data_IF_003165983354
#
_entry.id   IF_003165983354
#
_cell.length_a   1.000
_cell.length_b   1.000
_cell.length_c   1.000
_cell.angle_alpha   90.00
_cell.angle_beta   90.00
_cell.angle_gamma   90.00
#
_symmetry.space_group_name_H-M   'P 1'
#
loop_
_entity.id
_entity.type
_entity.pdbx_description
1 polymer ?
#
# COMPACT_ATOMS: atom_id res chain seq x y z
N UNK A 1 5.81 -16.61 4.49
CA UNK A 1 4.73 -15.80 4.40
C UNK A 1 3.28 -16.78 3.99
N UNK A 2 3.47 -17.75 3.51
CA UNK A 2 2.08 -19.16 3.43
C UNK A 2 1.23 -19.15 4.20
N UNK A 3 2.70 -19.80 5.55
CA UNK A 3 1.75 -19.85 6.60
C UNK A 3 0.96 -19.00 7.66
N UNK A 4 1.73 -17.55 7.50
CA UNK A 4 1.70 -16.64 8.17
C UNK A 4 -0.01 -16.35 7.94
N UNK A 5 -0.07 -16.32 6.10
CA UNK A 5 -1.52 -15.43 5.37
C UNK A 5 -2.27 -16.45 6.06
N UNK A 6 -1.74 -18.10 6.61
CA UNK A 6 -2.94 -19.21 6.31
C UNK A 6 -3.85 -19.03 7.68
N UNK A 7 -2.50 -18.55 8.84
CA UNK A 7 -3.62 -18.77 10.28
C UNK A 7 -3.70 -16.79 10.72
N UNK A 8 -3.42 -16.32 9.70
CA UNK A 8 -4.27 -14.48 9.61
C UNK A 8 -5.50 -15.23 9.44
N UNK A 9 -5.46 -15.99 8.35
CA UNK A 9 -6.83 -15.86 7.53
C UNK A 9 -8.03 -14.80 6.64
N UNK A 10 -7.02 -14.07 6.48
CA UNK A 10 -8.33 -12.79 5.88
C UNK A 10 -8.97 -12.72 5.06
N UNK A 11 -10.59 -12.33 5.05
CA UNK A 11 -11.07 -12.05 3.75
C UNK A 11 -10.91 -12.06 2.72
N UNK A 12 -9.52 -10.45 2.41
CA UNK A 12 -9.52 -10.07 1.48
C UNK A 12 -8.17 -9.80 2.41
N UNK A 13 -6.99 -9.85 1.91
CA UNK A 13 -5.62 -9.18 1.49
C UNK A 13 -5.06 -8.53 0.63
N UNK A 14 -4.55 -7.15 0.90
CA UNK A 14 -3.12 -6.93 -0.42
C UNK A 14 -1.99 -7.00 -0.16
N UNK A 15 -1.03 -7.16 -0.74
CA UNK A 15 0.33 -8.20 -0.82
C UNK A 15 1.17 -6.80 -1.56
N UNK A 16 1.90 -6.36 -0.87
CA UNK A 16 3.34 -5.40 -1.32
C UNK A 16 4.58 -6.27 -1.84
N UNK A 17 5.07 -6.06 -2.93
CA UNK A 17 6.76 -6.50 -2.78
C UNK A 17 6.02 -7.91 -3.70
N UNK A 18 4.95 -8.10 -4.30
CA UNK A 18 4.98 -8.96 -5.17
C UNK A 18 5.41 -8.77 -6.73
N UNK A 19 6.47 -9.67 -6.98
CA UNK A 19 6.92 -9.53 -8.35
C UNK A 19 5.86 -9.48 -9.41
N UNK A 20 5.31 -8.41 -10.57
CA UNK A 20 4.43 -8.62 -11.40
C UNK A 20 5.11 -9.48 -12.52
N UNK A 21 4.15 -10.58 -13.12
CA UNK A 21 4.48 -11.22 -14.46
C UNK A 21 3.38 -11.64 -15.14
N UNK A 22 3.08 -11.40 -16.15
CA UNK A 22 2.08 -10.92 -17.43
C UNK A 22 0.87 -12.08 -17.29
N UNK A 23 1.19 -13.37 -17.06
CA UNK A 23 0.87 -14.82 -16.90
C UNK A 23 -0.02 -15.07 -15.22
N UNK A 24 0.57 -14.42 -14.28
CA UNK A 24 0.16 -14.06 -12.77
C UNK A 24 1.03 -15.59 -12.36
N UNK A 25 2.00 -16.19 -12.92
CA UNK A 25 2.82 -17.56 -12.19
C UNK A 25 3.12 -17.01 -10.49
N UNK A 26 3.74 -16.52 -10.52
CA UNK A 26 4.62 -15.83 -8.71
C UNK A 26 2.99 -15.55 -8.26
N UNK A 27 2.10 -15.06 -8.49
CA UNK A 27 0.98 -14.89 -7.65
C UNK A 27 0.08 -16.43 -7.27
N UNK A 28 0.26 -16.84 -8.31
CA UNK A 28 -1.18 -18.19 -8.47
C UNK A 28 -0.42 -19.21 -7.44
N UNK A 29 1.42 -19.54 -7.79
CA UNK A 29 2.00 -20.41 -6.74
C UNK A 29 1.89 -19.65 -5.32
N UNK A 30 2.16 -18.29 -5.15
CA UNK A 30 1.61 -18.20 -3.70
C UNK A 30 0.40 -18.52 -3.29
N UNK A 31 -1.14 -18.56 -4.13
CA UNK A 31 -1.70 -18.43 -3.60
C UNK A 31 -2.30 -19.99 -3.18
N UNK A 32 -1.76 -20.87 -4.42
CA UNK A 32 -2.00 -22.50 -4.05
C UNK A 32 -1.03 -22.94 -2.66
N UNK A 33 0.17 -22.55 -2.33
CA UNK A 33 0.70 -22.53 -1.22
C UNK A 33 0.13 -22.27 -0.36
N UNK A 34 -0.41 -20.79 0.26
CA UNK A 34 -1.78 -20.51 1.24
C UNK A 34 -2.58 -21.42 1.10
N UNK A 35 -3.61 -22.17 0.02
CA UNK A 35 -4.54 -23.33 0.46
C UNK A 35 -4.26 -23.94 0.89
N UNK A 36 -2.61 -24.80 0.63
CA UNK A 36 -2.17 -25.70 0.96
C UNK A 36 -1.76 -25.55 2.41
N UNK A 37 -1.50 -24.30 2.95
CA UNK A 37 -1.40 -24.01 4.53
C UNK A 37 -3.39 -23.85 5.36
N UNK A 38 -3.99 -23.89 4.23
CA UNK A 38 -5.98 -24.04 4.85
C UNK A 38 -6.30 -22.64 4.64
N UNK A 39 -6.10 -21.99 3.95
CA UNK A 39 -6.95 -20.77 3.10
C UNK A 39 -6.69 -20.43 1.78
N UNK A 40 -8.02 -20.36 1.20
CA UNK A 40 -8.34 -20.17 -0.55
C UNK A 40 -8.43 -19.03 -0.47
N UNK A 41 -8.10 -18.71 -1.85
CA UNK A 41 -8.15 -17.19 -2.45
C UNK A 41 -8.63 -17.18 -4.03
N UNK A 42 -10.07 -17.58 -4.01
CA UNK A 42 -10.13 -18.20 -5.84
C UNK A 42 -9.93 -16.73 -6.28
N UNK A 43 -10.60 -15.36 -5.95
CA UNK A 43 -10.00 -14.49 -6.52
C UNK A 43 -8.81 -13.72 -6.28
N UNK A 44 -8.17 -13.46 -7.11
CA UNK A 44 -6.88 -13.04 -7.55
C UNK A 44 -6.93 -11.33 -8.10
N UNK A 45 -5.98 -10.57 -8.24
CA UNK A 45 -5.99 -9.63 -9.02
C UNK A 45 -4.47 -8.86 -8.93
N UNK A 46 -4.01 -8.16 -10.05
CA UNK A 46 -2.90 -7.51 -10.37
C UNK A 46 -2.45 -6.93 -11.70
N UNK A 47 -1.83 -5.95 -11.74
CA UNK A 47 -1.51 -5.07 -12.67
C UNK A 47 -0.07 -4.39 -12.99
N UNK A 48 0.74 -4.62 -14.10
CA UNK A 48 1.67 -4.38 -14.06
C UNK A 48 1.86 -2.74 -13.05
N UNK A 49 3.18 -2.61 -12.13
CA UNK A 49 3.55 -1.62 -11.41
C UNK A 49 3.92 -0.51 -12.53
N UNK A 50 4.52 0.29 -11.99
CA UNK A 50 5.08 1.79 -12.70
C UNK A 50 7.18 1.62 -11.94
N UNK A 51 7.12 0.62 -10.93
CA UNK A 51 8.47 -0.02 -11.18
C UNK A 51 8.91 -0.61 -11.92
N UNK A 52 10.25 0.14 -12.32
CA UNK A 52 11.03 -0.10 -13.69
C UNK A 52 10.35 -0.09 -15.07
N UNK A 53 9.65 0.48 -15.04
CA UNK A 53 8.51 0.85 -16.53
C UNK A 53 9.78 2.34 -17.00
N UNK A 54 10.60 1.70 -17.84
CA UNK A 54 11.12 2.62 -18.89
C UNK A 54 10.63 4.19 -18.93
N UNK A 55 11.12 5.25 -18.91
CA UNK A 55 10.64 6.48 -19.26
C UNK A 55 11.63 7.07 -20.91
N UNK A 56 12.86 6.12 -20.86
CA UNK A 56 14.13 6.91 -21.77
C UNK A 56 14.44 8.19 -21.78
N UNK A 57 14.29 8.55 -20.19
CA UNK A 57 15.09 10.07 -19.73
C UNK A 57 16.21 9.63 -18.74
N UNK A 58 17.03 10.22 -18.44
CA UNK A 58 17.97 10.49 -17.27
C UNK A 58 17.57 11.04 -16.57
N UNK A 59 16.66 10.00 -15.25
CA UNK A 59 16.01 10.65 -14.18
C UNK A 59 16.52 10.92 -13.13
N UNK A 60 17.51 10.20 -12.58
CA UNK A 60 18.49 10.55 -11.17
C UNK A 60 19.98 11.15 -11.42
N UNK A 61 20.12 11.32 -13.30
CA UNK A 61 20.70 12.53 -13.14
C UNK A 61 22.46 11.72 -13.17
N UNK A 62 22.78 10.39 -13.51
CA UNK A 62 23.69 9.81 -13.80
C UNK A 62 24.78 9.77 -15.19
N UNK A 63 24.34 10.04 -15.97
CA UNK A 63 24.99 10.74 -17.07
C UNK A 63 24.06 9.03 -17.78
N UNK A 64 23.32 7.89 -17.37
CA UNK A 64 22.78 7.13 -18.05
C UNK A 64 21.43 7.00 -18.59
N UNK A 65 21.14 6.23 -19.32
CA UNK A 65 19.25 6.15 -19.37
C UNK A 65 19.17 4.90 -19.27
N UNK A 66 17.98 4.26 -18.87
CA UNK A 66 17.31 2.91 -18.44
C UNK A 66 17.94 2.02 -17.56
N UNK A 67 18.51 2.76 -16.54
CA UNK A 67 18.55 2.28 -15.36
C UNK A 67 17.38 2.46 -14.63
N UNK A 68 17.81 1.54 -13.05
CA UNK A 68 16.30 1.14 -12.25
C UNK A 68 16.10 2.80 -11.66
N UNK A 69 17.10 3.58 -11.44
CA UNK A 69 16.51 5.17 -10.96
C UNK A 69 15.46 5.91 -12.31
N UNK A 70 15.54 5.71 -13.69
CA UNK A 70 15.41 6.14 -14.82
C UNK A 70 13.71 5.60 -14.79
N UNK A 71 13.16 4.67 -14.11
CA UNK A 71 11.89 4.25 -14.43
C UNK A 71 10.79 4.52 -13.59
N UNK A 72 9.59 4.87 -14.21
CA UNK A 72 8.25 5.85 -13.37
C UNK A 72 8.60 5.71 -12.19
N UNK A 73 8.74 4.40 -11.95
CA UNK A 73 9.28 3.49 -10.13
C UNK A 73 10.68 3.52 -10.20
N UNK A 74 11.04 3.28 -9.04
CA UNK A 74 12.35 2.70 -9.17
C UNK A 74 12.13 1.12 -9.20
N UNK A 75 12.79 0.17 -9.85
CA UNK A 75 13.00 -1.16 -10.07
C UNK A 75 14.02 -1.67 -10.94
N UNK A 76 14.75 -2.54 -10.99
CA UNK A 76 15.88 -3.31 -11.81
C UNK A 76 14.93 -3.94 -12.79
N UNK A 77 13.78 -4.09 -13.10
CA UNK A 77 13.03 -4.97 -14.21
C UNK A 77 11.16 -4.74 -14.01
N UNK A 78 10.76 -4.52 -15.00
CA UNK A 78 9.27 -4.07 -15.30
C UNK A 78 8.73 -4.73 -14.55
N UNK A 79 7.77 -4.56 -13.64
CA UNK A 79 7.76 -5.57 -12.68
C UNK A 79 7.34 -5.79 -11.14
N UNK A 80 9.11 -4.87 -10.83
CA UNK A 80 9.65 -5.44 -9.87
C UNK A 80 8.54 -4.67 -8.76
N UNK A 81 8.96 -6.02 -7.46
CA UNK A 81 7.82 -5.16 -6.48
C UNK A 81 6.47 -4.96 -6.54
N UNK A 82 5.84 -5.26 -7.37
CA UNK A 82 4.50 -5.01 -7.26
C UNK A 82 4.06 -5.31 -6.16
N UNK A 83 2.17 -5.23 -6.80
CA UNK A 83 1.16 -5.46 -5.83
C UNK A 83 0.42 -6.54 -6.13
N UNK A 84 -0.88 -7.23 -5.37
CA UNK A 84 -1.60 -7.97 -5.57
C UNK A 84 -2.58 -7.82 -4.79
N UNK A 85 -4.04 -8.27 -5.18
CA UNK A 85 -5.16 -8.31 -3.72
C UNK A 85 -5.44 -10.10 -4.03
N UNK A 86 -5.30 -10.53 -3.09
CA UNK A 86 -6.13 -12.02 -2.63
C UNK A 86 -7.29 -12.23 -1.91
N UNK A 87 -8.57 -12.56 -2.31
CA UNK A 87 -10.10 -12.35 -2.17
C UNK A 87 -10.69 -13.64 -1.89
N UNK A 88 -11.43 -14.11 -0.98
CA UNK A 88 -12.19 -15.09 -0.82
C UNK A 88 -13.31 -14.62 -1.93
N UNK A 89 -13.79 -13.25 -1.90
CA UNK A 89 -15.15 -12.92 -2.70
C UNK A 89 -14.85 -12.22 -3.92
N UNK A 90 -15.61 -12.31 -4.90
CA UNK A 90 -15.07 -11.67 -6.18
C UNK A 90 -14.88 -10.38 -6.90
N UNK A 91 -14.14 -10.24 -7.03
CA UNK A 91 -13.28 -8.60 -7.41
C UNK A 91 -13.85 -8.42 -9.39
N UNK A 92 -14.77 -7.32 -8.74
CA UNK A 92 -15.10 -6.61 -10.09
C UNK A 92 -14.45 -6.40 -11.14
N UNK A 93 -13.71 -6.29 -11.75
CA UNK A 93 -12.49 -6.34 -12.43
C UNK A 93 -12.89 -4.98 -13.59
N UNK A 94 -13.90 -5.27 -14.27
CA UNK A 94 -14.66 -4.06 -14.69
C UNK A 94 -14.91 -2.20 -15.02
N UNK A 95 -14.82 -2.74 -12.99
CA UNK A 95 -14.86 -1.45 -12.31
C UNK A 95 -13.49 -1.16 -11.30
N UNK A 96 -12.72 -1.29 -11.91
CA UNK A 96 -11.60 -1.52 -11.30
C UNK A 96 -10.71 -0.12 -11.55
N UNK A 97 -10.78 1.24 -10.73
CA UNK A 97 -10.07 1.90 -10.91
C UNK A 97 -8.32 1.97 -10.67
N UNK A 98 -7.65 2.30 -11.87
CA UNK A 98 -5.86 2.19 -11.66
C UNK A 98 -5.70 3.72 -11.90
N UNK A 99 -5.51 4.34 -10.32
CA UNK A 99 -4.79 5.85 -10.59
C UNK A 99 -3.30 6.00 -10.67
N UNK A 100 -2.63 4.99 -11.37
CA UNK A 100 -1.27 5.05 -10.96
C UNK A 100 -0.56 5.77 -12.47
N UNK A 101 -1.60 5.74 -13.24
CA UNK A 101 -1.24 6.72 -14.37
C UNK A 101 -1.30 8.23 -14.33
N UNK A 102 -1.60 8.77 -13.14
CA UNK A 102 -1.55 10.15 -12.48
C UNK A 102 -0.37 10.54 -12.61
N UNK A 103 0.61 11.67 -13.23
CA UNK A 103 0.93 12.48 -13.19
C UNK A 103 1.05 13.60 -12.00
N UNK A 104 2.12 13.50 -11.53
CA UNK A 104 2.72 14.12 -10.20
C UNK A 104 2.40 15.38 -10.42
N UNK A 105 2.85 16.40 -11.20
CA UNK A 105 2.21 17.80 -11.52
C UNK A 105 0.57 17.77 -11.53
N UNK A 106 -0.21 17.14 -12.36
CA UNK A 106 -1.62 16.84 -12.38
C UNK A 106 -2.46 16.57 -10.87
N UNK A 107 -1.50 16.29 -9.97
CA UNK A 107 -2.14 16.32 -8.14
C UNK A 107 -2.32 18.01 -7.62
N UNK A 108 -3.45 17.40 -7.18
CA UNK A 108 -4.23 19.14 -6.76
C UNK A 108 -2.80 19.14 -5.65
N UNK A 109 -2.06 20.38 -5.58
CA UNK A 109 -1.18 20.70 -4.91
C UNK A 109 -0.32 20.14 -4.38
N UNK A 110 0.30 19.49 -5.21
CA UNK A 110 1.78 18.71 -5.63
C UNK A 110 2.88 19.47 -5.12
N UNK A 111 4.24 19.00 -4.36
CA UNK A 111 4.88 19.49 -3.81
C UNK A 111 6.35 18.63 -4.72
N UNK A 112 6.06 18.90 -5.73
CA UNK A 112 7.46 18.32 -6.57
C UNK A 112 8.77 19.09 -6.71
N UNK A 113 10.23 18.38 -6.78
CA UNK A 113 11.14 19.37 -6.37
C UNK A 113 11.66 19.79 -7.74
N UNK A 114 12.39 20.37 -7.63
CA UNK A 114 13.17 21.12 -9.14
C UNK A 114 13.49 20.16 -9.55
N UNK A 115 13.17 19.50 -11.23
CA UNK A 115 13.03 19.12 -11.98
C UNK A 115 12.83 19.68 -13.06
N UNK A 116 13.57 18.87 -14.25
CA UNK A 116 13.43 19.66 -15.63
C UNK A 116 11.88 19.27 -15.99
N UNK A 117 11.72 20.38 -17.71
CA UNK A 117 10.28 20.63 -17.74
C UNK A 117 9.93 18.87 -18.65
N UNK A 118 10.78 18.17 -18.91
CA UNK A 118 10.54 16.71 -19.50
C UNK A 118 10.19 16.20 -18.85
N UNK A 119 11.03 16.09 -17.37
CA UNK A 119 10.56 14.96 -16.30
C UNK A 119 9.62 14.97 -15.53
N UNK A 120 9.05 16.05 -15.30
CA UNK A 120 7.26 17.00 -15.17
C UNK A 120 6.89 16.89 -15.80
N UNK A 121 6.63 16.65 -17.29
CA UNK A 121 5.82 15.99 -17.77
C UNK A 121 5.58 14.43 -17.76
N UNK A 122 6.48 13.75 -17.84
CA UNK A 122 5.83 12.14 -17.55
C UNK A 122 6.07 11.52 -16.38
N UNK A 123 6.73 12.21 -15.34
CA UNK A 123 6.39 11.83 -13.96
C UNK A 123 5.80 11.47 -13.69
N UNK A 124 5.31 10.14 -13.28
CA UNK A 124 3.49 9.37 -12.52
C UNK A 124 4.18 9.95 -11.17
N UNK A 125 2.81 9.72 -10.44
CA UNK A 125 3.04 9.94 -9.23
C UNK A 125 3.45 9.07 -8.44
N UNK A 126 2.66 7.65 -8.31
CA UNK A 126 2.62 6.53 -7.53
C UNK A 126 3.92 5.62 -8.24
N UNK A 127 4.88 5.22 -7.55
CA UNK A 127 6.47 4.82 -7.52
C UNK A 127 6.00 3.37 -8.10
N UNK A 128 5.21 2.60 -7.26
CA UNK A 128 4.48 1.46 -7.76
C UNK A 128 3.19 1.28 -8.29
N UNK A 129 2.03 1.48 -7.55
CA UNK A 129 0.53 1.38 -7.99
C UNK A 129 -0.18 2.60 -6.98
N UNK A 130 -1.44 2.54 -7.76
CA UNK A 130 -2.58 2.94 -6.40
C UNK A 130 -3.58 2.21 -6.89
N UNK A 131 -4.41 1.54 -6.72
CA UNK A 131 -5.92 1.02 -6.72
C UNK A 131 -7.20 1.28 -5.97
N UNK A 132 -8.08 1.51 -6.77
CA UNK A 132 -9.49 1.07 -6.01
C UNK A 132 -10.25 -0.26 -6.93
N UNK A 133 -10.44 -1.32 -6.06
CA UNK A 133 -10.68 -2.77 -6.46
C UNK A 133 -11.99 -3.12 -6.03
N UNK A 134 -13.12 -2.73 -6.27
CA UNK A 134 -14.49 -3.18 -6.08
C UNK A 134 -14.35 -4.50 -5.75
N UNK A 135 -14.92 -4.88 -4.76
CA UNK A 135 -14.83 -6.50 -3.80
C UNK A 135 -16.72 -7.11 -3.17
N UNK A 136 -17.02 -7.68 -3.89
CA UNK A 136 -18.61 -8.54 -3.40
C UNK A 136 -18.30 -9.15 -2.59
N UNK A 137 -19.73 -8.43 -1.32
CA UNK A 137 -19.34 -9.18 -0.47
C UNK A 137 -20.67 -10.01 -0.04
N UNK A 138 -20.81 -10.97 0.90
CA UNK A 138 -22.05 -11.79 1.05
C UNK A 138 -23.22 -10.85 1.52
N UNK A 139 -24.25 -11.13 0.75
CA UNK A 139 -25.67 -10.69 0.58
C UNK A 139 -25.63 -9.52 -0.03
N UNK A 140 -25.25 -9.69 -0.99
CA UNK A 140 -25.00 -8.09 -2.13
C UNK A 140 -24.41 -7.24 -1.37
N UNK A 141 -23.78 -7.15 -0.49
CA UNK A 141 -22.81 -5.79 -0.19
C UNK A 141 -21.77 -5.65 -0.87
N UNK A 142 -20.88 -4.77 -1.16
CA UNK A 142 -19.81 -4.31 -1.52
C UNK A 142 -18.56 -3.38 -0.79
N UNK A 143 -17.49 -3.65 -1.03
CA UNK A 143 -16.52 -3.13 -0.53
C UNK A 143 -15.63 -2.39 -1.43
N UNK A 144 -14.93 -1.25 -1.34
CA UNK A 144 -13.91 -0.64 -2.64
C UNK A 144 -12.83 -0.39 -1.60
N UNK A 145 -11.63 -1.41 -2.65
CA UNK A 145 -10.66 -2.23 -1.29
C UNK A 145 -9.66 -0.66 -1.90
N UNK A 146 -8.86 -0.01 -1.57
CA UNK A 146 -8.13 1.17 -1.99
C UNK A 146 -6.82 0.66 -1.72
N UNK A 147 -5.80 -0.06 -2.69
CA UNK A 147 -4.64 -0.07 -2.00
C UNK A 147 -3.21 0.85 -3.10
N UNK A 148 -2.40 0.76 -2.32
CA UNK A 148 -1.12 1.48 -2.69
C UNK A 148 0.28 0.90 -2.31
N UNK A 149 1.53 0.60 -2.60
CA UNK A 149 2.58 0.77 -1.86
C UNK A 149 3.92 2.60 -2.40
N UNK A 150 3.74 3.34 -1.31
CA UNK A 150 4.04 4.22 -1.60
C UNK A 150 6.00 3.91 -1.74
N UNK A 151 6.71 5.22 -2.04
CA UNK A 151 7.86 5.43 -1.98
C UNK A 151 8.15 5.10 -0.67
N UNK A 152 9.54 4.39 -0.09
CA UNK A 152 10.24 4.79 0.63
C UNK A 152 10.96 6.57 0.92
N UNK A 153 10.43 7.61 1.66
CA UNK A 153 11.35 8.81 1.96
C UNK A 153 12.25 9.21 1.61
N UNK A 154 12.95 8.07 1.76
CA UNK A 154 14.86 7.84 1.81
C UNK A 154 15.44 7.51 0.70
N UNK A 155 17.10 7.43 0.25
CA UNK A 155 17.74 7.17 -0.82
C UNK A 155 17.95 7.74 -1.55
N UNK A 156 17.62 9.02 -1.35
CA UNK A 156 18.04 10.44 -2.13
C UNK A 156 18.66 11.90 -1.98
N UNK A 157 18.72 12.84 -2.74
CA UNK A 157 20.12 13.99 -1.83
C UNK A 157 19.33 14.93 -0.94
N UNK A 158 19.68 16.09 -1.29
CA UNK A 158 19.15 17.25 -0.41
C UNK A 158 18.06 17.67 -1.15
N UNK A 159 17.31 16.97 -2.16
CA UNK A 159 16.13 17.41 -3.12
C UNK A 159 15.22 17.04 -2.58
N UNK A 160 15.70 16.12 -1.81
CA UNK A 160 14.24 14.96 -0.91
C UNK A 160 13.18 15.03 -2.08
N UNK A 161 13.47 14.50 -2.75
CA UNK A 161 12.09 13.51 -4.06
C UNK A 161 11.51 12.67 -3.64
N UNK A 162 12.20 11.39 -2.65
CA UNK A 162 11.15 10.69 -2.26
C UNK A 162 10.61 10.77 -1.42
N UNK A 163 10.87 11.68 -0.35
CA UNK A 163 10.36 12.21 0.97
C UNK A 163 9.20 13.39 0.59
N UNK A 164 9.29 13.79 -0.61
CA UNK A 164 8.08 14.63 -1.02
C UNK A 164 7.15 13.71 -1.95
N UNK A 165 8.13 12.78 -3.16
CA UNK A 165 6.88 11.80 -3.55
C UNK A 165 5.96 10.94 -2.38
N UNK A 166 6.76 10.31 -1.51
CA UNK A 166 5.85 9.16 -0.31
C UNK A 166 4.50 10.78 0.30
N UNK A 167 5.13 11.58 0.38
CA UNK A 167 3.75 12.44 1.10
C UNK A 167 2.44 12.69 0.29
N UNK A 168 3.19 13.16 -0.96
CA UNK A 168 2.30 13.07 -2.24
C UNK A 168 1.27 11.95 -2.55
N UNK A 169 1.78 10.82 -2.74
CA UNK A 169 1.33 9.36 -3.07
C UNK A 169 0.11 9.64 -1.50
N UNK A 170 0.17 9.65 -0.40
CA UNK A 170 -0.84 9.49 0.86
C UNK A 170 -1.40 10.73 0.22
N UNK A 171 -1.50 12.16 -0.10
CA UNK A 171 -2.35 12.83 -0.35
C UNK A 171 -3.21 12.98 -1.60
N UNK A 172 -2.56 11.57 -2.77
CA UNK A 172 -3.40 11.26 -3.39
C UNK A 172 -4.65 10.63 -2.94
N UNK A 173 -4.62 10.23 -1.94
CA UNK A 173 -6.10 9.46 -0.75
C UNK A 173 -6.88 10.91 -0.66
N UNK A 174 -6.17 11.63 0.18
CA UNK A 174 -6.95 12.77 0.39
C UNK A 174 -7.48 13.70 -0.91
N UNK A 175 -7.01 13.70 -1.95
CA UNK A 175 -7.09 14.50 -3.02
C UNK A 175 -8.29 13.91 -3.80
N UNK A 176 -8.18 12.26 -3.89
CA UNK A 176 -9.45 11.48 -3.68
C UNK A 176 -10.40 11.52 -3.25
N UNK A 177 -10.84 11.50 -1.81
CA UNK A 177 -11.51 11.24 -0.95
C UNK A 177 -12.31 13.06 -0.87
N UNK A 178 -11.97 13.78 -1.44
CA UNK A 178 -12.08 14.77 -1.09
C UNK A 178 -13.09 15.51 -2.85
N UNK A 179 -12.82 14.42 -3.57
CA UNK A 179 -13.39 14.48 -5.21
C UNK A 179 -12.34 15.50 -6.29
N UNK A 180 -11.52 15.98 -5.49
CA UNK A 180 -10.80 16.51 -6.27
C UNK A 180 -9.83 16.14 -7.33
N UNK A 181 -9.52 14.95 -7.78
CA UNK A 181 -9.48 13.76 -8.46
C UNK A 181 -10.72 13.43 -9.85
N UNK A 182 -11.54 13.83 -9.52
CA UNK A 182 -12.64 13.07 -10.78
C UNK A 182 -12.82 13.74 -12.06
N UNK A 183 -12.39 15.08 -12.38
CA UNK A 183 -11.94 14.92 -13.32
C UNK A 183 -10.45 15.79 -14.20
N UNK A 184 -9.54 14.73 -13.01
CA UNK A 184 -7.99 14.53 -13.52
C UNK A 184 -7.74 13.57 -14.25
N UNK A 185 -6.91 13.35 -15.43
CA UNK A 185 -6.76 12.31 -15.93
C UNK A 185 -5.78 11.60 -15.04
N UNK A 186 -6.30 10.17 -15.53
CA UNK A 186 -5.86 8.70 -14.75
C UNK A 186 -6.40 9.07 -13.10
N UNK A 187 -7.31 9.99 -12.77
CA UNK A 187 -8.32 10.29 -11.54
C UNK A 187 -9.29 9.85 -11.36
N UNK A 188 -9.89 9.25 -10.92
CA UNK A 188 -11.40 8.68 -10.29
C UNK A 188 -12.51 9.43 -9.46
N UNK A 189 -13.54 9.16 -9.38
CA UNK A 189 -14.38 9.83 -8.23
C UNK A 189 -14.24 9.12 -6.85
N UNK A 190 -14.62 9.42 -5.78
CA UNK A 190 -14.37 9.18 -4.76
C UNK A 190 -15.52 7.75 -4.05
N UNK A 191 -15.03 6.84 -3.71
CA UNK A 191 -16.12 6.10 -3.48
C UNK A 191 -17.49 6.53 -2.86
N UNK A 192 -18.93 5.64 -2.94
CA UNK A 192 -19.96 6.46 -2.41
C UNK A 192 -19.87 5.72 -1.79
N UNK A 193 -19.83 4.48 -1.44
CA UNK A 193 -20.43 3.55 -0.29
C UNK A 193 -18.79 2.85 0.49
N UNK A 194 -19.06 2.32 1.55
CA UNK A 194 -18.06 1.34 1.96
C UNK A 194 -16.66 1.06 1.27
N UNK A 195 -15.89 1.74 2.24
CA UNK A 195 -14.27 1.82 1.65
C UNK A 195 -13.18 1.20 2.54
N UNK A 196 -12.25 0.50 2.30
CA UNK A 196 -10.89 0.93 3.35
C UNK A 196 -9.72 1.02 2.34
N UNK A 197 -9.25 2.06 2.69
CA UNK A 197 -7.67 2.02 2.47
C UNK A 197 -6.61 0.74 3.11
N UNK A 198 -6.38 0.06 2.38
CA UNK A 198 -5.07 -0.50 2.78
C UNK A 198 -3.58 -0.66 2.23
N UNK A 199 -2.77 -1.10 2.80
CA UNK A 199 -1.21 -0.68 2.36
C UNK A 199 0.14 -0.44 3.02
N UNK A 200 1.26 -0.30 2.26
CA UNK A 200 2.35 -0.01 2.85
C UNK A 200 2.28 1.46 2.43
N UNK A 201 2.33 2.68 3.40
CA UNK A 201 2.90 4.23 3.29
C UNK A 201 4.21 4.21 3.27
N UNK A 202 4.57 3.58 3.76
CA UNK A 202 6.17 4.28 4.26
C UNK A 202 6.39 5.22 4.76
N UNK A 203 5.29 5.96 5.53
CA UNK A 203 5.21 7.19 6.42
C UNK A 203 4.95 6.80 7.63
N UNK A 204 5.15 7.33 8.55
CA UNK A 204 5.33 6.81 9.61
C UNK A 204 4.36 8.25 10.76
N UNK A 205 3.52 8.92 11.12
CA UNK A 205 3.15 9.62 11.88
C UNK A 205 3.96 10.23 13.07
N UNK A 206 5.07 9.44 13.59
CA UNK A 206 5.85 9.70 14.97
C UNK A 206 7.33 9.59 14.69
N UNK A 207 8.00 8.67 13.77
CA UNK A 207 9.21 8.07 13.22
C UNK A 207 9.80 8.68 12.08
N UNK A 208 11.28 8.14 11.68
CA UNK A 208 11.56 8.38 10.19
C UNK A 208 11.64 9.51 9.78
N UNK A 209 12.32 9.75 8.60
CA UNK A 209 12.41 10.90 7.58
C UNK A 209 11.30 11.36 6.96
N UNK A 210 10.03 10.62 6.96
CA UNK A 210 9.15 10.84 5.83
C UNK A 210 8.55 11.92 6.74
N UNK A 211 7.21 13.22 5.58
CA UNK A 211 6.60 14.35 6.00
C UNK A 211 5.69 13.44 7.11
N UNK A 212 6.11 13.70 8.35
CA UNK A 212 4.95 13.25 9.61
C UNK A 212 3.74 13.91 9.63
N UNK A 213 3.74 15.66 9.48
CA UNK A 213 2.83 16.53 9.61
C UNK A 213 1.69 15.59 8.42
N UNK A 214 1.82 15.20 7.10
CA UNK A 214 1.20 14.81 6.17
C UNK A 214 0.38 13.62 6.43
N UNK A 215 0.69 12.76 7.21
CA UNK A 215 0.51 11.55 7.64
C UNK A 215 -0.34 11.60 9.10
N UNK A 216 0.00 12.61 9.85
CA UNK A 216 -0.83 13.38 10.94
C UNK A 216 -1.85 13.73 10.46
N UNK A 217 -1.74 14.64 9.61
CA UNK A 217 -3.50 15.08 9.04
C UNK A 217 -4.23 14.29 8.10
N UNK A 218 -3.57 13.46 7.48
CA UNK A 218 -4.13 12.21 7.05
C UNK A 218 -5.28 11.61 8.08
N UNK A 219 -4.41 11.22 9.07
CA UNK A 219 -4.85 9.81 10.36
C UNK A 219 -5.97 11.32 10.73
N UNK A 220 -6.06 12.94 10.80
CA UNK A 220 -6.93 13.85 11.69
C UNK A 220 -8.46 13.75 10.95
N UNK A 221 -8.18 12.84 9.36
CA UNK A 221 -9.25 12.85 8.60
C UNK A 221 -10.29 12.28 9.26
N UNK A 222 -11.76 12.93 9.33
CA UNK A 222 -13.10 12.52 9.73
C UNK A 222 -13.87 11.26 9.02
N UNK A 223 -13.51 10.71 8.11
CA UNK A 223 -14.65 10.10 7.30
C UNK A 223 -13.37 8.60 7.13
N UNK A 224 -12.52 8.57 7.68
CA UNK A 224 -11.62 7.67 7.88
C UNK A 224 -11.59 6.92 9.27
N UNK A 225 -11.26 6.04 9.52
CA UNK A 225 -10.55 5.26 11.33
C UNK A 225 -9.70 4.75 11.33
N UNK A 226 -8.46 5.24 12.29
CA UNK A 226 -7.40 4.40 12.82
C UNK A 226 -7.48 3.91 13.93
N UNK A 227 -7.64 2.47 12.90
CA UNK A 227 -7.96 1.57 14.34
C UNK A 227 -6.87 1.34 15.70
N UNK A 228 -5.49 1.94 15.29
CA UNK A 228 -4.46 1.74 15.86
C UNK A 228 -3.97 0.55 16.60
N UNK A 229 -3.98 -0.32 15.67
CA UNK A 229 -3.26 -1.58 15.90
C UNK A 229 -2.26 -1.82 16.91
N UNK A 230 -2.21 -2.96 17.54
CA UNK A 230 -0.92 -3.34 18.41
C UNK A 230 -0.70 -4.46 18.23
N UNK A 231 0.21 -4.90 19.26
CA UNK A 231 1.33 -6.74 19.22
C UNK A 231 2.32 -6.94 20.35
N UNK A 232 1.87 -8.39 20.48
CA UNK A 232 3.05 -8.65 21.98
C UNK A 232 4.11 -8.35 21.09
N UNK A 233 4.46 -8.63 20.31
CA UNK A 233 6.03 -8.87 19.65
C UNK A 233 6.41 -7.32 19.69
N UNK A 234 5.22 -6.11 19.06
CA UNK A 234 5.97 -5.06 19.23
C UNK A 234 5.84 -3.99 20.63
N UNK A 235 5.07 -4.67 21.50
CA UNK A 235 5.31 -4.21 22.68
C UNK A 235 6.67 -4.66 23.06
N UNK A 236 7.09 -5.85 23.21
CA UNK A 236 8.36 -6.59 23.50
C UNK A 236 9.23 -6.21 22.95
N UNK A 237 9.22 -5.70 21.90
CA UNK A 237 10.16 -4.65 20.72
C UNK A 237 10.10 -3.21 21.28
N UNK A 238 9.16 -3.08 21.80
CA UNK A 238 9.11 -1.09 22.60
C UNK A 238 8.29 -0.34 21.99
N UNK A 239 7.82 -0.89 20.84
CA UNK A 239 6.81 -0.45 20.33
C UNK A 239 5.41 -0.94 19.92
N UNK A 240 4.68 -1.02 20.46
CA UNK A 240 3.41 -1.85 20.40
C UNK A 240 2.59 -1.86 19.02
N UNK A 241 2.73 -0.58 18.75
CA UNK A 241 2.27 -0.79 17.14
C UNK A 241 3.23 -0.57 15.77
N UNK A 242 4.09 -1.05 15.90
CA UNK A 242 5.09 -1.05 15.06
C UNK A 242 4.82 -2.41 13.76
N UNK A 243 4.79 -1.87 12.70
CA UNK A 243 4.09 -2.70 11.32
C UNK A 243 5.54 -3.20 11.45
N UNK A 244 6.46 -2.76 11.09
CA UNK A 244 7.66 -2.99 10.76
C UNK A 244 9.23 -2.79 11.41
N UNK A 245 9.61 -4.09 11.17
CA UNK A 245 11.57 -4.31 12.15
C UNK A 245 12.25 -4.06 10.72
N UNK A 246 13.08 -2.74 11.23
CA UNK A 246 14.42 -2.46 10.35
C UNK A 246 15.62 -2.13 11.17
N UNK A 247 15.52 -2.85 12.11
CA UNK A 247 17.02 -2.31 13.00
C UNK A 247 17.89 -2.94 12.54
N UNK A 248 17.44 -4.21 11.30
CA UNK A 248 18.81 -4.50 10.90
C UNK A 248 19.39 -3.88 9.88
N UNK A 249 19.09 -2.50 9.21
CA UNK A 249 19.41 -1.80 8.74
C UNK A 249 19.50 -0.14 9.08
N UNK A 250 19.72 -0.38 10.80
CA UNK A 250 19.65 0.87 11.81
C UNK A 250 18.83 2.27 11.33
N UNK A 251 17.36 1.72 10.77
CA UNK A 251 16.28 2.29 10.87
C UNK A 251 15.37 2.12 11.76
N UNK A 252 15.13 1.22 12.13
CA UNK A 252 14.39 0.99 13.79
C UNK A 252 12.87 0.15 13.36
N UNK A 253 12.10 0.58 14.67
CA UNK A 253 10.69 0.16 14.33
C UNK A 253 9.97 1.03 14.11
N UNK A 254 8.99 0.95 12.80
CA UNK A 254 7.96 1.79 12.19
C UNK A 254 6.73 1.24 12.31
N UNK A 255 6.22 1.88 12.10
CA UNK A 255 4.32 1.92 11.45
C UNK A 255 4.26 2.54 10.26
N UNK A 256 4.20 1.82 9.33
CA UNK A 256 4.10 2.32 7.83
C UNK A 256 3.22 1.51 6.87
N UNK A 257 2.54 0.35 7.62
CA UNK A 257 1.31 -0.13 7.22
C UNK A 257 -0.03 0.02 7.79
N UNK A 258 -0.65 0.03 6.99
CA UNK A 258 -2.09 0.55 7.25
C UNK A 258 -3.58 -0.20 6.82
N UNK A 259 -4.00 -0.13 7.68
CA UNK A 259 -5.74 -0.73 7.33
C UNK A 259 -6.46 0.71 7.81
N UNK A 260 -6.82 1.84 6.83
CA UNK A 260 -7.86 2.49 7.87
C UNK A 260 -9.26 2.06 6.77
N UNK A 261 -10.63 1.54 7.45
CA UNK A 261 -11.78 1.90 7.17
C UNK A 261 -12.40 2.55 6.92
N UNK A 262 -13.22 3.36 6.32
CA UNK A 262 -14.13 4.56 5.95
C UNK A 262 -15.16 4.43 6.98
N UNK A 263 -15.88 5.42 7.30
CA UNK A 263 -16.83 5.54 8.42
C UNK A 263 -17.86 4.31 8.34
N UNK A 264 -18.47 3.86 7.18
CA UNK A 264 -19.31 3.44 6.76
C UNK A 264 -18.98 1.91 7.82
N UNK A 265 -17.73 1.66 8.55
CA UNK A 265 -17.77 0.60 9.29
C UNK A 265 -17.44 0.41 10.56
N UNK A 266 -17.89 -0.56 11.23
CA UNK A 266 -17.53 -0.05 12.64
C UNK A 266 -16.34 -1.57 12.84
N UNK A 267 -15.25 -0.59 13.63
CA UNK A 267 -14.11 -1.94 13.88
C UNK A 267 -14.47 -2.69 14.90
N UNK A 268 -14.26 -3.87 14.91
CA UNK A 268 -14.49 -4.72 15.84
C UNK A 268 -13.64 -5.44 16.15
N UNK A 269 -12.32 -5.74 16.06
CA UNK A 269 -11.02 -5.99 16.56
C UNK A 269 -10.10 -5.25 14.93
N UNK A 270 -8.95 -5.27 15.51
CA UNK A 270 -7.69 -4.93 15.17
C UNK A 270 -6.80 -5.33 15.85
N UNK A 271 -5.02 -5.75 14.72
CA UNK A 271 -4.03 -6.24 15.45
C UNK A 271 -3.11 -5.97 14.22
N UNK A 272 -2.12 -6.17 14.68
CA UNK A 272 -0.39 -6.41 14.25
C UNK A 272 -0.50 -8.08 14.34
N UNK A 273 -0.12 -8.66 13.55
CA UNK A 273 0.39 -10.50 13.63
C UNK A 273 1.79 -10.35 13.55
N UNK A 274 2.51 -10.03 14.83
CA UNK A 274 3.58 -10.11 15.52
C UNK A 274 3.37 -10.82 16.73
N UNK A 275 3.00 -11.94 17.28
CA UNK A 275 3.58 -13.03 18.10
C UNK A 275 4.26 -12.69 19.19
N UNK A 276 4.15 -12.87 20.42
CA UNK A 276 5.13 -12.77 21.73
C UNK A 276 6.39 -13.52 21.35
N UNK A 277 7.89 -12.94 21.38
CA UNK A 277 8.80 -13.76 21.48
C UNK A 277 9.29 -15.04 21.66
N UNK A 278 8.42 -15.38 22.12
CA UNK A 278 8.37 -17.38 23.54
C UNK A 278 7.55 -18.30 22.28
N UNK A 279 6.61 -17.65 21.18
CA UNK A 279 5.92 -18.63 20.50
C UNK A 279 6.61 -18.83 18.83
N UNK A 280 6.61 -19.91 18.46
CA UNK A 280 6.38 -20.77 17.67
C UNK A 280 6.05 -19.49 16.34
N UNK A 281 4.97 -19.04 16.34
CA UNK A 281 4.15 -18.25 15.17
C UNK A 281 4.98 -17.06 15.38
N UNK A 282 5.82 -16.51 16.09
CA UNK A 282 6.69 -15.42 16.12
C UNK A 282 8.04 -15.90 15.08
N UNK A 283 8.76 -16.94 15.14
CA UNK A 283 9.38 -17.39 14.53
C UNK A 283 9.47 -17.43 12.68
N UNK A 284 8.11 -17.61 12.73
CA UNK A 284 7.12 -17.67 11.22
C UNK A 284 7.42 -15.89 10.64
N UNK A 285 6.42 -15.88 11.49
CA UNK A 285 6.01 -13.91 11.65
C UNK A 285 7.35 -13.29 11.39
N UNK A 286 8.48 -13.08 11.84
CA UNK A 286 9.79 -12.70 11.63
C UNK A 286 10.29 -13.24 9.88
N UNK A 287 10.51 -14.52 9.96
CA UNK A 287 11.35 -15.38 8.66
C UNK A 287 10.06 -15.13 7.59
N UNK A 288 8.82 -14.66 7.52
CA UNK A 288 7.87 -14.14 6.51
C UNK A 288 8.20 -12.88 5.88
N UNK A 289 8.31 -11.76 6.27
CA UNK A 289 8.77 -10.78 6.49
C UNK A 289 9.84 -9.74 7.51
N UNK A 290 10.07 -8.38 6.75
CA UNK A 290 10.46 -7.32 8.11
C UNK A 290 9.76 -6.87 8.33
N UNK A 291 8.27 -7.23 7.34
CA UNK A 291 7.27 -6.13 7.43
C UNK A 291 5.71 -7.24 8.51
N UNK A 292 5.15 -6.77 8.93
CA UNK A 292 4.04 -7.67 9.72
C UNK A 292 2.42 -7.08 9.17
N UNK A 293 1.85 -8.26 9.12
CA UNK A 293 0.51 -8.15 8.67
C UNK A 293 -0.48 -7.92 9.64
N UNK A 294 -1.36 -6.22 9.31
CA UNK A 294 -1.72 -5.52 9.67
C UNK A 294 -3.37 -6.25 9.45
N UNK A 295 -4.32 -6.27 10.20
CA UNK A 295 -5.60 -6.52 10.29
C UNK A 295 -6.61 -5.79 11.17
N UNK A 296 -7.92 -5.78 10.09
CA UNK A 296 -9.05 -5.18 11.38
C UNK A 296 -10.07 -6.47 10.70
N UNK A 297 -10.90 -6.78 11.56
CA UNK A 297 -12.28 -7.46 11.77
C UNK A 297 -13.04 -6.33 11.64
N UNK A 298 -14.07 -6.12 10.58
CA UNK A 298 -15.19 -4.65 10.21
C UNK A 298 -16.33 -5.55 10.07
N UNK A 299 -17.69 -4.56 10.81
CA UNK A 299 -18.60 -4.91 10.68
C UNK A 299 -19.57 -4.11 9.98
N UNK A 300 -20.80 -4.43 9.40
CA UNK A 300 -21.84 -3.15 9.04
C UNK A 300 -22.54 -2.74 9.87
N UNK A 301 -22.47 -1.93 10.38
CA UNK A 301 -23.50 -0.99 11.53
C UNK A 301 -24.68 -1.60 10.86
N UNK A 302 -25.29 -2.10 12.46
CA UNK A 302 -26.91 -2.25 11.65
C UNK A 302 -27.69 -0.82 12.10
N UNK A 303 -28.59 -0.99 11.06
CA UNK A 303 -29.34 -0.19 10.84
C UNK A 303 -30.13 0.45 12.12
N UNK A 304 -30.46 1.64 12.45
CA UNK A 304 -31.54 1.39 13.88
C UNK A 304 -32.84 1.34 13.33
#
# INVERSE_FOLDING_TARGET
>A
MARVIAEVSPDIIALQGIDFDAESHALNALADLIAEAGADYPHRFARRPNSGRTTGLDLDGDGRLGGPGDAQGYGEFSGSEGMALLSRFPIIEAEVSDLSTLLWRDLPGAEMPELSAEIIAIQRLSTIAHWIIPVELPEGGRVDVMTFHATPPVFDGPEDRNGLRNADELRLWSALLDGALADVPGGAAPPEGPFVILGDANLDASAGDGRRPVMQEFLARSDIQDPRPESPGGTDAGRPMATADWRAIDVGLMRVDYVWPSQHWRIARSGVHWPAAETPANADAIAASRHRIVWADLVVPETP
#
